data_IF_371439445624
#
_entry.id   IF_371439445624
#
_cell.length_a   1.000
_cell.length_b   1.000
_cell.length_c   1.000
_cell.angle_alpha   90.00
_cell.angle_beta   90.00
_cell.angle_gamma   90.00
#
_symmetry.space_group_name_H-M   'P 1'
#
loop_
_entity.id
_entity.type
_entity.pdbx_description
1 polymer ?
#
# COMPACT_ATOMS: atom_id res chain seq x y z
N UNK A 1 -18.60 6.63 0.81
CA UNK A 1 -17.88 6.70 2.28
C UNK A 1 -16.25 6.91 2.34
N UNK A 2 -16.27 8.00 2.28
CA UNK A 2 -14.63 8.35 2.85
C UNK A 2 -14.04 7.23 4.09
N UNK A 3 -12.56 6.65 3.75
CA UNK A 3 -11.99 5.94 4.14
C UNK A 3 -11.54 6.57 5.52
N UNK A 4 -11.94 6.36 6.97
CA UNK A 4 -11.57 7.05 8.16
C UNK A 4 -10.04 6.59 7.99
N UNK A 5 -10.24 7.79 8.71
CA UNK A 5 -7.86 8.02 8.54
C UNK A 5 -7.38 6.88 9.44
N UNK A 6 -8.22 6.35 10.30
CA UNK A 6 -7.65 5.06 11.16
C UNK A 6 -7.64 3.67 10.26
N UNK A 7 -8.84 3.71 9.28
CA UNK A 7 -8.18 2.51 8.19
C UNK A 7 -7.35 2.90 7.55
N UNK A 8 -6.95 3.73 7.06
CA UNK A 8 -6.27 4.28 6.03
C UNK A 8 -4.68 3.74 6.87
N UNK A 9 -4.36 4.28 8.28
CA UNK A 9 -2.82 4.21 8.38
C UNK A 9 -2.88 2.46 8.67
N UNK A 10 -3.90 1.64 9.12
CA UNK A 10 -4.01 -0.07 9.56
C UNK A 10 -3.50 -0.70 8.09
N UNK A 11 -4.17 -0.46 6.72
CA UNK A 11 -4.15 -0.65 5.26
C UNK A 11 -2.68 -0.31 5.23
N UNK A 12 -2.12 0.76 5.00
CA UNK A 12 -0.31 1.04 5.20
C UNK A 12 0.33 -0.14 5.40
N UNK A 13 -0.15 -0.23 7.04
CA UNK A 13 1.15 -0.77 7.84
C UNK A 13 0.92 -1.88 7.55
N UNK A 14 -0.25 -2.76 6.98
CA UNK A 14 -0.22 -4.06 6.67
C UNK A 14 -0.01 -4.66 5.38
N UNK A 15 0.23 -3.23 4.42
CA UNK A 15 0.97 -4.07 2.99
C UNK A 15 3.02 -3.18 3.56
N UNK A 16 2.97 -2.85 3.80
CA UNK A 16 4.58 -2.91 4.36
C UNK A 16 5.05 -3.98 4.93
N UNK A 17 4.59 -4.51 6.29
CA UNK A 17 4.52 -6.19 6.61
C UNK A 17 4.58 -6.65 5.62
N UNK A 18 3.40 -6.92 4.88
CA UNK A 18 3.89 -8.13 4.12
C UNK A 18 4.41 -7.90 2.90
N UNK A 19 4.85 -6.49 2.25
CA UNK A 19 6.43 -6.73 1.10
C UNK A 19 7.21 -7.03 1.74
N UNK A 20 7.72 -6.87 3.28
CA UNK A 20 8.95 -6.87 3.92
C UNK A 20 8.88 -7.88 3.64
N UNK A 21 8.31 -8.79 4.00
CA UNK A 21 8.01 -10.32 3.87
C UNK A 21 8.65 -11.14 2.86
N UNK A 22 8.06 -10.75 1.75
CA UNK A 22 8.20 -10.96 0.33
C UNK A 22 9.73 -10.69 0.09
N UNK A 23 10.37 -10.22 0.81
CA UNK A 23 11.86 -10.14 0.42
C UNK A 23 12.90 -10.91 1.28
N UNK A 24 13.78 -11.82 0.56
CA UNK A 24 14.40 -12.37 0.65
C UNK A 24 16.02 -12.36 2.01
N UNK A 25 15.94 -11.61 2.27
CA UNK A 25 16.71 -11.05 3.56
C UNK A 25 17.24 -11.33 4.57
N UNK A 26 18.45 -11.36 5.11
CA UNK A 26 18.72 -12.44 6.47
C UNK A 26 17.24 -11.87 7.48
N UNK A 27 17.80 -10.85 7.95
CA UNK A 27 16.95 -10.46 9.38
C UNK A 27 15.31 -9.62 8.87
N UNK A 28 14.24 -9.93 9.94
CA UNK A 28 13.00 -9.29 9.37
C UNK A 28 13.08 -7.20 9.39
N UNK A 29 14.51 -7.02 10.51
CA UNK A 29 14.91 -5.82 10.86
C UNK A 29 15.47 -5.15 9.51
N UNK A 30 16.20 -5.55 9.11
CA UNK A 30 16.96 -5.25 7.74
C UNK A 30 15.94 -5.21 6.20
N UNK A 31 14.76 -6.20 6.53
CA UNK A 31 13.47 -5.92 5.40
C UNK A 31 12.96 -4.62 5.83
N UNK A 32 12.66 -4.65 6.72
CA UNK A 32 11.68 -3.56 7.42
C UNK A 32 12.74 -2.07 7.00
N UNK A 33 13.75 -1.73 7.62
CA UNK A 33 14.40 -0.66 7.41
C UNK A 33 14.47 -0.44 5.95
N UNK A 34 14.66 -1.40 5.05
CA UNK A 34 14.89 -0.78 3.57
C UNK A 34 13.24 -0.90 3.06
N UNK A 35 12.44 -1.58 3.38
CA UNK A 35 11.15 -1.07 2.70
C UNK A 35 10.43 0.55 3.32
N UNK A 36 11.06 1.04 4.54
CA UNK A 36 10.66 2.18 5.33
C UNK A 36 11.60 3.50 4.00
N UNK A 37 12.50 2.98 3.84
CA UNK A 37 13.63 3.84 3.28
C UNK A 37 13.21 3.77 1.17
N UNK A 38 12.93 2.60 0.82
CA UNK A 38 12.30 2.76 -0.45
C UNK A 38 11.10 3.68 -0.45
N UNK A 39 9.99 2.92 0.75
CA UNK A 39 9.07 3.89 0.44
C UNK A 39 8.87 5.44 0.83
N UNK A 40 10.30 5.73 1.18
CA UNK A 40 10.55 6.89 1.94
C UNK A 40 11.16 7.91 0.50
N UNK A 41 11.81 6.74 -0.70
CA UNK A 41 11.86 7.63 -1.83
C UNK A 41 10.78 6.81 -2.73
N UNK A 42 9.56 7.31 -2.10
CA UNK A 42 8.06 6.61 -3.14
C UNK A 42 9.07 5.40 -4.35
N UNK A 43 10.11 4.69 -3.91
CA UNK A 43 10.23 3.37 -4.54
C UNK A 43 9.80 2.24 -4.00
N UNK A 44 9.61 0.97 -4.23
CA UNK A 44 9.04 0.03 -3.67
C UNK A 44 7.63 -0.90 -3.90
N UNK A 45 7.28 -1.98 -3.49
CA UNK A 45 6.35 -2.61 -3.45
C UNK A 45 5.25 -1.92 -3.34
N UNK A 46 5.63 -1.72 -1.79
CA UNK A 46 4.03 -1.08 -0.74
C UNK A 46 3.71 0.20 -1.36
N UNK A 47 4.40 0.38 -2.39
CA UNK A 47 4.24 2.02 -2.98
C UNK A 47 3.24 2.29 -4.10
N UNK A 48 3.77 1.07 -5.11
CA UNK A 48 2.91 0.91 -5.93
C UNK A 48 2.24 0.31 -5.82
N UNK A 49 1.40 -0.46 -4.74
CA UNK A 49 0.22 -1.14 -4.93
C UNK A 49 -0.76 -0.55 -3.81
N UNK A 50 -0.32 0.80 -2.74
CA UNK A 50 -0.97 1.78 -2.44
C UNK A 50 -1.78 3.00 -3.83
N UNK A 51 -0.78 3.01 -4.50
CA UNK A 51 -0.95 3.98 -6.33
C UNK A 51 -2.15 3.09 -6.82
N UNK A 52 -1.81 2.24 -7.13
CA UNK A 52 -2.54 0.96 -7.98
C UNK A 52 -4.45 0.73 -7.38
N UNK A 53 -4.04 0.81 -6.05
CA UNK A 53 -5.54 0.54 -5.63
C UNK A 53 -6.17 1.90 -5.26
N UNK A 54 -5.34 2.66 -5.19
CA UNK A 54 -6.18 4.48 -5.35
C UNK A 54 -6.62 4.36 -6.80
N UNK A 55 -5.68 4.12 -7.60
CA UNK A 55 -6.26 4.45 -9.51
C UNK A 55 -7.86 3.63 -9.52
N UNK A 56 -7.29 2.68 -8.75
CA UNK A 56 -8.73 1.33 -9.20
C UNK A 56 -9.79 1.17 -8.26
N UNK A 57 -9.49 2.35 -7.03
CA UNK A 57 -10.31 2.80 -6.60
C UNK A 57 -11.58 4.00 -7.23
N UNK A 58 -10.45 4.83 -7.56
CA UNK A 58 -11.14 6.10 -8.66
C UNK A 58 -11.77 5.09 -9.93
N UNK A 59 -11.45 4.48 -10.22
CA UNK A 59 -11.51 3.99 -12.01
C UNK A 59 -13.51 3.34 -11.24
N UNK A 60 -13.68 2.47 -9.88
CA UNK A 60 -14.43 1.89 -9.64
C UNK A 60 -15.86 3.20 -9.00
N UNK A 61 -15.18 4.19 -8.53
CA UNK A 61 -16.30 5.12 -8.69
C UNK A 61 -16.89 5.66 -9.58
N UNK A 62 -16.29 5.91 -11.16
CA UNK A 62 -17.32 6.15 -12.28
C UNK A 62 -18.19 4.87 -12.64
N UNK A 63 -17.46 3.53 -12.38
CA UNK A 63 -18.31 2.81 -12.88
C UNK A 63 -18.95 2.13 -11.68
N UNK A 64 -19.50 2.34 -10.42
CA UNK A 64 -20.47 2.68 -9.78
C UNK A 64 -21.42 3.73 -9.61
N UNK A 65 -21.04 4.63 -10.53
CA UNK A 65 -21.94 5.62 -10.61
C UNK A 65 -23.23 5.00 -12.16
N UNK A 66 -22.98 4.26 -12.88
CA UNK A 66 -23.72 3.65 -14.27
C UNK A 66 -24.42 2.27 -13.88
N UNK A 67 -25.11 3.32 -12.55
CA UNK A 67 -26.29 1.91 -11.75
C UNK A 67 -27.47 2.58 -12.60
N UNK A 68 -27.78 2.27 -13.11
CA UNK A 68 -29.11 2.49 -13.49
C UNK A 68 -29.72 1.23 -14.47
#
# INVERSE_FOLDING_TARGET
>A
AEVRPERRTTLALRWLVHYARLRGEKTMEVRLAKEILDAANSQGGAVRNREATNKMAVANKAFAHNRC
#
